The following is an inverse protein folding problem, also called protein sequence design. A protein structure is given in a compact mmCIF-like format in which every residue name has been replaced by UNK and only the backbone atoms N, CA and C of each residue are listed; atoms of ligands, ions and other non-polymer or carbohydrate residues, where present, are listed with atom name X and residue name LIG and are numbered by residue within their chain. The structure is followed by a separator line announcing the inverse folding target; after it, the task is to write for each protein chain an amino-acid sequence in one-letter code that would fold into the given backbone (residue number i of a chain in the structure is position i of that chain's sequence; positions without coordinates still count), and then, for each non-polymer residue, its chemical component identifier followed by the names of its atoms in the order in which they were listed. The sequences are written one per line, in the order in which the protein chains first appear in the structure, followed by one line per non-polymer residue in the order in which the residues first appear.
data_IF_849787413092
#
_entry.id   IF_849787413092
#
_cell.length_a   1.000
_cell.length_b   1.000
_cell.length_c   1.000
_cell.angle_alpha   90.00
_cell.angle_beta   90.00
_cell.angle_gamma   90.00
#
_symmetry.space_group_name_H-M   'P 1'
#
loop_
_entity.id
_entity.type
_entity.pdbx_description
1 polymer ?
#
# COMPACT_ATOMS: atom_id res chain seq x y z
N UNK A 1 -18.06 -3.83 37.44
CA UNK A 1 -18.33 -4.75 36.20
C UNK A 1 -19.82 -4.50 35.23
N UNK A 2 -19.70 -3.49 34.11
CA UNK A 2 -21.27 -3.63 33.67
C UNK A 2 -21.45 -4.55 32.61
N UNK A 3 -22.06 -5.30 32.50
CA UNK A 3 -21.72 -6.21 31.17
C UNK A 3 -22.40 -5.43 29.86
N UNK A 4 -22.35 -4.29 29.81
CA UNK A 4 -22.73 -3.39 28.60
C UNK A 4 -21.32 -2.64 27.75
N UNK A 5 -20.61 -3.09 28.68
CA UNK A 5 -19.03 -2.45 27.37
C UNK A 5 -18.28 -3.27 26.67
N UNK A 6 -19.57 -4.29 25.95
CA UNK A 6 -19.19 -5.20 25.13
C UNK A 6 -19.27 -4.82 23.58
N UNK A 7 -18.08 -4.67 22.90
CA UNK A 7 -18.45 -3.91 21.41
C UNK A 7 -19.15 -3.68 20.86
N UNK A 8 -20.48 -3.10 20.66
CA UNK A 8 -21.29 -3.74 19.53
C UNK A 8 -20.79 -4.40 17.80
N UNK A 9 -21.39 -5.13 17.10
CA UNK A 9 -20.90 -5.74 15.92
C UNK A 9 -20.99 -4.64 14.66
N UNK A 10 -21.56 -2.77 15.60
CA UNK A 10 -21.57 -2.25 14.59
C UNK A 10 -20.19 -0.91 14.78
N UNK A 11 -20.00 -1.31 15.73
CA UNK A 11 -18.48 -0.72 15.87
C UNK A 11 -16.94 -1.70 15.19
N UNK A 12 -17.15 -2.82 14.90
CA UNK A 12 -16.30 -3.69 14.28
C UNK A 12 -16.44 -3.34 12.50
N UNK A 13 -17.64 -2.84 12.32
CA UNK A 13 -17.15 -2.00 10.62
C UNK A 13 -16.04 -0.69 10.63
N UNK A 14 -15.36 -0.97 11.70
CA UNK A 14 -14.67 0.43 11.98
C UNK A 14 -14.11 0.73 10.43
N UNK A 15 -13.85 -0.02 9.60
CA UNK A 15 -12.69 0.36 8.51
C UNK A 15 -13.98 0.38 7.02
N UNK A 16 -14.56 0.67 7.03
CA UNK A 16 -15.58 1.28 5.83
C UNK A 16 -14.09 1.24 4.27
N UNK A 17 -14.89 0.34 3.12
CA UNK A 17 -13.84 0.12 1.95
C UNK A 17 -13.14 1.58 1.66
N UNK A 18 -14.55 2.58 1.80
CA UNK A 18 -13.82 3.59 0.96
C UNK A 18 -12.65 4.49 2.25
N UNK A 19 -12.99 4.31 3.79
CA UNK A 19 -12.13 4.55 4.48
C UNK A 19 -10.30 3.98 4.18
N UNK A 20 -10.34 2.84 4.12
CA UNK A 20 -9.52 1.95 3.45
C UNK A 20 -9.05 2.46 2.47
N UNK A 21 -9.75 2.91 1.58
CA UNK A 21 -8.89 3.08 0.15
C UNK A 21 -8.37 4.62 0.41
N UNK A 22 -9.14 5.70 0.98
CA UNK A 22 -8.52 6.78 1.49
C UNK A 22 -7.39 6.88 2.10
N UNK A 23 -7.01 6.17 3.47
CA UNK A 23 -6.09 6.25 3.97
C UNK A 23 -4.76 5.46 3.01
N UNK A 24 -4.97 4.62 2.10
CA UNK A 24 -4.11 4.11 1.15
C UNK A 24 -3.68 5.39 0.39
N UNK A 25 -4.36 5.73 -0.31
CA UNK A 25 -4.19 7.13 -1.37
C UNK A 25 -3.58 8.17 -1.06
N UNK A 26 -4.03 8.35 0.53
CA UNK A 26 -3.44 9.40 1.36
C UNK A 26 -1.81 9.14 1.49
N UNK A 27 -1.37 7.75 1.93
CA UNK A 27 -0.45 7.10 2.20
C UNK A 27 0.65 7.14 1.09
N UNK A 28 0.20 7.24 -0.19
CA UNK A 28 0.72 7.30 -1.58
C UNK A 28 1.51 8.33 -2.14
N UNK A 29 0.42 9.49 -1.95
CA UNK A 29 0.42 10.95 -2.03
C UNK A 29 1.25 11.80 -1.45
N UNK A 30 2.07 11.64 -1.95
CA UNK A 30 3.43 12.89 -1.12
C UNK A 30 4.38 13.91 -2.04
N UNK A 31 5.67 13.97 -1.10
CA UNK A 31 6.09 14.74 -2.29
C UNK A 31 6.73 14.44 -3.93
N UNK A 32 6.21 13.70 -3.82
CA UNK A 32 7.04 12.14 -5.40
C UNK A 32 6.52 12.90 -6.23
N UNK A 33 5.02 13.26 -5.95
CA UNK A 33 3.66 13.66 -7.42
C UNK A 33 4.71 15.17 -7.87
N UNK A 34 5.34 16.28 -6.85
CA UNK A 34 5.64 17.30 -7.68
C UNK A 34 7.33 17.25 -7.74
N UNK A 35 8.43 16.07 -7.43
CA UNK A 35 9.69 15.81 -7.88
C UNK A 35 9.88 14.95 -8.59
N UNK A 36 8.79 13.92 -8.93
CA UNK A 36 9.60 13.29 -9.71
C UNK A 36 9.75 13.49 -11.39
N UNK A 37 8.06 14.72 -11.79
CA UNK A 37 8.16 15.37 -13.25
C UNK A 37 9.21 15.60 -13.50
N UNK A 38 9.50 16.44 -12.44
CA UNK A 38 10.52 18.15 -12.42
C UNK A 38 12.15 17.15 -12.77
N UNK A 39 12.13 16.07 -12.41
CA UNK A 39 13.12 15.35 -12.12
C UNK A 39 13.14 14.57 -13.58
N UNK A 40 12.31 13.80 -14.23
CA UNK A 40 12.44 13.56 -15.29
C UNK A 40 12.84 14.66 -16.86
N UNK A 41 11.81 15.66 -16.45
CA UNK A 41 11.71 16.69 -17.11
C UNK A 41 12.80 17.21 -17.50
N UNK A 42 13.90 17.40 -16.88
CA UNK A 42 15.37 18.16 -16.83
C UNK A 42 16.15 16.79 -17.57
N UNK A 43 15.51 15.58 -17.64
CA UNK A 43 16.74 14.71 -18.52
C UNK A 43 16.22 14.58 -19.77
N UNK A 44 15.23 14.61 -19.81
CA UNK A 44 14.42 14.32 -21.36
C UNK A 44 13.92 15.34 -22.01
N UNK A 45 13.07 16.33 -21.78
CA UNK A 45 13.04 17.90 -21.92
C UNK A 45 11.92 17.33 -23.11
N UNK A 46 11.09 16.55 -23.08
CA UNK A 46 10.09 16.64 -24.00
C UNK A 46 8.85 15.96 -22.76
N UNK A 47 7.08 16.66 -23.16
CA UNK A 47 6.32 16.11 -22.21
C UNK A 47 5.67 14.94 -22.50
N UNK A 48 5.69 14.52 -23.62
CA UNK A 48 5.10 13.00 -24.11
C UNK A 48 5.86 11.84 -23.60
N UNK A 49 7.46 12.02 -23.76
CA UNK A 49 7.99 11.07 -22.74
C UNK A 49 7.93 11.06 -21.00
N UNK A 50 7.79 12.45 -20.95
CA UNK A 50 7.64 12.33 -19.40
C UNK A 50 6.26 11.69 -19.16
N UNK A 51 5.49 11.87 -19.54
CA UNK A 51 4.06 11.20 -19.12
C UNK A 51 4.07 9.34 -19.60
N UNK A 52 4.49 8.93 -20.79
CA UNK A 52 4.45 8.39 -20.81
C UNK A 52 5.37 7.24 -19.69
N UNK A 53 7.06 7.47 -19.48
CA UNK A 53 7.61 6.84 -17.96
C UNK A 53 6.92 7.23 -17.29
N UNK A 54 6.20 8.21 -16.49
CA UNK A 54 5.21 8.01 -15.25
C UNK A 54 4.17 7.23 -15.49
N UNK A 55 3.61 7.13 -16.75
CA UNK A 55 2.57 6.19 -17.15
C UNK A 55 3.03 4.56 -16.65
N UNK A 56 4.00 4.13 -17.40
CA UNK A 56 4.72 2.95 -16.99
C UNK A 56 5.26 2.64 -15.71
N UNK A 57 5.74 3.71 -14.72
CA UNK A 57 5.96 4.00 -13.24
C UNK A 57 4.97 3.05 -12.56
N UNK A 58 3.47 3.98 -13.30
CA UNK A 58 2.13 3.64 -12.44
C UNK A 58 2.04 1.58 -12.57
N UNK A 59 2.10 1.51 -14.20
CA UNK A 59 1.95 0.13 -14.75
C UNK A 59 2.51 -0.95 -13.81
N UNK A 60 4.05 -0.62 -13.21
CA UNK A 60 5.28 -1.27 -12.48
C UNK A 60 4.81 -1.38 -11.33
N UNK A 61 3.98 -0.30 -11.12
CA UNK A 61 3.46 -0.14 -9.38
C UNK A 61 1.99 -0.99 -9.25
N UNK A 62 0.95 -0.87 -10.09
CA UNK A 62 -0.24 -1.52 -10.13
C UNK A 62 0.37 -3.05 -9.95
N UNK A 63 1.00 -3.26 -10.64
CA UNK A 63 1.87 -5.09 -10.62
C UNK A 63 2.18 -5.52 -9.68
N UNK A 64 3.25 -4.65 -8.61
CA UNK A 64 3.74 -4.67 -7.35
C UNK A 64 2.47 -4.67 -6.29
N UNK A 65 1.68 -3.82 -6.88
CA UNK A 65 0.08 -4.06 -5.82
C UNK A 65 -0.19 -5.20 -5.52
N UNK A 66 -0.19 -5.53 -6.86
CA UNK A 66 -1.60 -7.27 -7.03
C UNK A 66 -0.52 -8.08 -6.40
N UNK A 67 0.70 -8.17 -6.75
CA UNK A 67 1.42 -9.33 -5.71
C UNK A 67 1.21 -8.94 -4.22
N UNK A 68 1.09 -7.88 -3.49
CA UNK A 68 0.81 -7.80 -2.36
C UNK A 68 -0.32 -8.03 -1.49
N UNK A 69 -1.28 -7.61 -2.68
CA UNK A 69 -2.43 -7.95 -2.29
C UNK A 69 -3.08 -9.52 -2.33
N UNK A 70 -2.37 -10.15 -3.14
CA UNK A 70 -2.12 -12.05 -3.75
C UNK A 70 -1.93 -12.04 -1.96
N UNK A 71 -0.56 -11.80 -1.86
CA UNK A 71 0.30 -12.43 -0.64
C UNK A 71 -0.80 -12.06 1.23
N UNK A 72 -1.47 -10.38 0.74
CA UNK A 72 -2.40 -10.40 1.60
C UNK A 72 -3.72 -11.16 1.73
N UNK A 73 -4.23 -11.73 1.12
CA UNK A 73 -5.31 -12.16 1.27
C UNK A 73 -5.41 -13.80 1.65
N UNK A 74 -3.67 -14.52 1.42
CA UNK A 74 -3.79 -15.59 1.56
C UNK A 74 -2.75 -15.67 2.63
N UNK A 75 -2.41 -14.20 3.46
CA UNK A 75 -1.55 -14.94 4.44
C UNK A 75 -2.56 -13.34 5.10
N UNK A 76 -3.53 -13.50 6.33
CA UNK A 76 -4.08 -12.98 7.11
C UNK A 76 -3.62 -12.55 8.52
N UNK A 77 -2.06 -12.15 8.19
CA UNK A 77 -1.21 -12.13 9.44
C UNK A 77 -1.06 -10.35 9.72
N UNK A 78 -1.35 -9.80 11.02
CA UNK A 78 -1.28 -8.73 11.17
C UNK A 78 0.03 -8.01 11.56
N UNK A 79 0.80 -7.61 10.92
CA UNK A 79 2.05 -7.08 11.10
C UNK A 79 2.90 -6.87 9.45
N UNK A 80 2.42 -6.54 8.64
CA UNK A 80 2.94 -6.31 7.32
C UNK A 80 4.17 -7.83 6.70
N UNK A 81 5.43 -7.02 6.24
CA UNK A 81 6.29 -7.63 4.93
C UNK A 81 6.95 -8.41 6.29
N UNK A 82 7.41 -7.58 7.43
CA UNK A 82 8.17 -8.39 8.59
C UNK A 82 7.50 -9.71 8.62
N UNK A 83 6.25 -9.90 9.12
CA UNK A 83 5.68 -11.24 9.63
C UNK A 83 5.55 -12.16 7.95
N UNK A 84 5.48 -12.07 6.74
CA UNK A 84 5.57 -12.64 5.72
C UNK A 84 6.80 -13.42 5.51
N UNK A 85 8.02 -12.67 6.10
CA UNK A 85 9.55 -12.91 5.96
C UNK A 85 9.40 -14.26 7.45
N UNK A 86 9.10 -13.90 8.19
CA UNK A 86 9.18 -14.49 9.50
C UNK A 86 8.59 -15.74 9.52
N UNK A 87 7.21 -15.92 9.12
CA UNK A 87 6.20 -17.08 8.51
C UNK A 87 7.37 -17.98 7.00
N UNK A 88 7.98 -17.21 6.25
CA UNK A 88 8.80 -17.61 5.05
C UNK A 88 10.04 -18.29 5.09
N UNK A 89 10.76 -17.68 6.03
CA UNK A 89 12.19 -17.87 6.73
C UNK A 89 11.65 -17.36 8.44
N UNK A 90 11.61 -18.69 8.97
CA UNK A 90 11.78 -18.13 10.38
C UNK A 90 13.20 -18.54 10.39
N UNK A 91 14.29 -17.65 11.56
CA UNK A 91 15.93 -18.11 11.59
C UNK A 91 14.96 -19.02 12.74
N UNK A 92 16.43 -20.09 12.50
CA UNK A 92 16.41 -21.39 13.37
C UNK A 92 16.77 -20.27 14.89
N UNK A 93 15.78 -20.89 15.33
CA UNK A 93 16.40 -20.52 17.16
C UNK A 93 17.51 -21.19 17.61
N UNK A 94 18.42 -20.33 17.79
CA UNK A 94 19.48 -20.55 18.77
C UNK A 94 18.84 -19.87 19.89
#
# INVERSE_FOLDING_TARGET
MNQNDAPNAHELRIISLVYGIGINVNSIIGSGIVTAPGIIWNSVKSPGIVLLLWFIGGLISMAGSLTYVELGVKHRISGGEIKYLQTAYPGTKK
#
